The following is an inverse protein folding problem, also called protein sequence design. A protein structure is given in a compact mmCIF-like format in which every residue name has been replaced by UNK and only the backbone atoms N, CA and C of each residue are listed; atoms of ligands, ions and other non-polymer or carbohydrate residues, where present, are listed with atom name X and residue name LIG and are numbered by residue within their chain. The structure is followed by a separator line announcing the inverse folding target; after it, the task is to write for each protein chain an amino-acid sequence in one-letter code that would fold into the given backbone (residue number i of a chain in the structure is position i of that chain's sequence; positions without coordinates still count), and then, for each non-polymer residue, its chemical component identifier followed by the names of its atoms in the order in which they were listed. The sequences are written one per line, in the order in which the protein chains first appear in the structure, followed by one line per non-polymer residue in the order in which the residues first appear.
data_IF_700842230919
#
_entry.id   IF_700842230919
#
_cell.length_a   1.000
_cell.length_b   1.000
_cell.length_c   1.000
_cell.angle_alpha   90.00
_cell.angle_beta   90.00
_cell.angle_gamma   90.00
#
_symmetry.space_group_name_H-M   'P 1'
#
loop_
_entity.id
_entity.type
_entity.pdbx_description
1 polymer ?
#
# COMPACT_ATOMS: atom_id res chain seq x y z
N UNK A 1 6.52 -18.19 17.58
CA UNK A 1 5.79 -17.62 16.58
C UNK A 1 6.55 -17.12 15.43
N UNK A 2 6.85 -17.19 14.36
CA UNK A 2 7.51 -17.07 13.05
C UNK A 2 8.00 -15.09 13.23
N UNK A 3 8.80 -14.86 13.00
CA UNK A 3 9.03 -13.38 12.83
C UNK A 3 8.39 -12.50 12.31
N UNK A 4 7.85 -11.76 12.19
CA UNK A 4 7.26 -10.63 10.99
C UNK A 4 8.01 -10.35 9.89
N UNK A 5 9.06 -10.48 9.77
CA UNK A 5 9.96 -10.31 8.35
C UNK A 5 9.38 -11.83 7.69
N UNK A 6 9.38 -12.83 8.60
CA UNK A 6 8.73 -14.04 7.92
C UNK A 6 7.33 -14.31 6.87
N UNK A 7 6.33 -13.47 7.84
CA UNK A 7 5.20 -13.68 7.56
C UNK A 7 4.65 -12.11 6.25
N UNK A 8 5.46 -11.01 6.53
CA UNK A 8 5.12 -9.81 5.84
C UNK A 8 6.29 -9.18 5.32
N UNK A 9 5.58 -8.51 4.28
CA UNK A 9 6.52 -7.99 3.43
C UNK A 9 6.39 -6.21 3.06
N UNK A 10 6.89 -5.27 3.37
CA UNK A 10 6.39 -3.90 3.29
C UNK A 10 6.82 -3.59 1.76
N UNK A 11 5.23 -3.33 0.74
CA UNK A 11 6.20 -2.65 -0.24
C UNK A 11 5.55 -1.03 -0.37
N UNK A 12 7.02 -0.47 -1.07
CA UNK A 12 6.81 0.90 -0.77
C UNK A 12 6.78 1.25 -2.36
N UNK A 13 6.22 1.75 -3.15
CA UNK A 13 5.78 2.21 -4.22
C UNK A 13 6.45 4.17 -4.36
N UNK A 14 7.31 4.56 -4.56
CA UNK A 14 7.37 6.18 -5.11
C UNK A 14 7.58 6.61 -6.53
N UNK A 15 7.73 7.71 -6.62
CA UNK A 15 7.85 7.96 -8.36
C UNK A 15 8.45 9.61 -7.73
N UNK A 16 8.90 10.39 -9.40
CA UNK A 16 9.19 11.75 -9.39
C UNK A 16 8.04 12.36 -8.83
N UNK A 17 8.30 13.32 -8.15
CA UNK A 17 7.86 14.19 -7.01
C UNK A 17 8.58 15.77 -7.20
N UNK A 18 7.96 16.81 -6.62
CA UNK A 18 8.82 17.99 -7.50
C UNK A 18 9.51 18.60 -6.02
N UNK A 19 9.69 18.04 -4.73
CA UNK A 19 10.50 17.82 -3.39
C UNK A 19 11.65 16.73 -3.75
N UNK A 20 11.94 15.78 -5.30
CA UNK A 20 13.12 15.73 -5.23
C UNK A 20 14.14 16.38 -5.58
N UNK A 21 15.21 16.36 -5.00
CA UNK A 21 15.98 14.88 -4.22
C UNK A 21 15.36 14.60 -2.65
N UNK A 22 15.08 15.82 -2.50
CA UNK A 22 14.86 15.36 -0.53
C UNK A 22 14.13 14.49 -0.37
N UNK A 23 14.18 13.40 0.60
CA UNK A 23 13.67 12.24 1.41
C UNK A 23 12.65 12.81 2.15
N UNK A 24 12.68 13.82 2.92
CA UNK A 24 11.59 14.16 3.72
C UNK A 24 9.91 13.09 3.92
N UNK A 25 9.47 13.20 2.76
CA UNK A 25 8.13 12.96 2.48
C UNK A 25 8.42 11.15 3.02
N UNK A 26 9.04 10.39 2.22
CA UNK A 26 9.37 9.02 3.02
C UNK A 26 9.95 9.19 4.62
N UNK A 27 10.86 9.66 4.70
CA UNK A 27 11.01 10.03 5.77
C UNK A 27 9.82 9.47 7.02
N UNK A 28 9.09 11.11 6.85
CA UNK A 28 7.37 11.11 7.38
C UNK A 28 7.03 9.65 7.58
N UNK A 29 6.80 8.80 6.77
CA UNK A 29 6.24 7.55 6.46
C UNK A 29 6.92 6.90 7.20
N UNK A 30 8.35 6.78 7.18
CA UNK A 30 9.01 5.89 7.91
C UNK A 30 8.95 6.48 9.15
N UNK A 31 8.79 6.95 9.93
CA UNK A 31 9.15 7.65 10.81
C UNK A 31 7.71 7.56 11.87
N UNK A 32 6.19 7.44 10.59
CA UNK A 32 5.08 6.78 11.30
C UNK A 32 5.18 5.80 11.35
N UNK A 33 5.64 4.79 10.67
CA UNK A 33 6.17 3.18 11.34
C UNK A 33 6.94 3.53 12.58
N UNK A 34 7.84 3.81 12.77
CA UNK A 34 8.31 3.60 13.84
C UNK A 34 7.53 4.17 15.22
N UNK A 35 6.63 4.80 14.83
CA UNK A 35 5.65 5.68 15.61
C UNK A 35 4.91 4.75 16.56
N UNK A 36 4.14 4.25 14.97
CA UNK A 36 2.79 3.64 14.97
C UNK A 36 2.86 1.83 14.82
N UNK A 37 3.44 1.49 14.29
CA UNK A 37 3.66 0.15 14.07
C UNK A 37 5.13 -0.45 13.65
N UNK A 38 5.92 -0.26 14.83
CA UNK A 38 7.22 -0.85 14.61
C UNK A 38 7.69 -1.91 13.97
N UNK A 39 6.81 -3.15 13.52
CA UNK A 39 6.77 -4.13 12.96
C UNK A 39 6.58 -4.35 11.74
N UNK A 40 6.38 -2.88 11.06
CA UNK A 40 6.63 -2.41 9.56
C UNK A 40 7.79 -2.50 9.67
N UNK A 41 8.88 -1.94 10.55
CA UNK A 41 9.91 -1.82 10.04
C UNK A 41 11.22 -3.08 10.12
N UNK A 42 10.50 -3.90 11.37
CA UNK A 42 11.30 -4.94 11.04
C UNK A 42 10.78 -6.29 10.11
N UNK A 43 10.01 -5.93 9.13
CA UNK A 43 9.59 -6.68 8.24
C UNK A 43 10.49 -6.70 6.65
N UNK A 44 10.42 -7.20 5.65
CA UNK A 44 11.49 -7.45 4.73
C UNK A 44 10.00 -6.20 3.73
N UNK A 45 10.79 -5.46 3.35
CA UNK A 45 10.57 -4.61 2.41
C UNK A 45 11.33 -4.20 1.14
N UNK A 46 10.49 -4.36 -0.43
CA UNK A 46 10.35 -4.05 -1.53
C UNK A 46 10.25 -2.37 -1.90
N UNK A 47 10.84 -1.71 -2.52
CA UNK A 47 11.11 -0.19 -2.79
C UNK A 47 10.99 -0.35 -4.12
N UNK A 48 9.83 0.12 -5.07
CA UNK A 48 10.01 -0.04 -5.93
C UNK A 48 9.85 1.94 -6.46
N UNK A 49 10.99 2.52 -7.49
CA UNK A 49 11.41 3.84 -7.79
C UNK A 49 10.42 3.58 -9.52
N UNK A 50 9.64 3.96 -9.08
CA UNK A 50 8.27 4.34 -10.77
C UNK A 50 9.45 5.34 -11.13
N UNK A 51 8.85 5.52 -12.66
CA UNK A 51 9.73 6.65 -13.59
C UNK A 51 8.88 7.36 -14.03
N UNK A 52 9.24 8.60 -15.04
CA UNK A 52 8.48 9.36 -16.03
C UNK A 52 8.40 8.51 -17.52
N UNK A 53 7.52 8.88 -18.24
CA UNK A 53 7.58 8.26 -19.52
C UNK A 53 8.00 8.79 -20.73
N UNK A 54 8.04 10.72 -20.19
CA UNK A 54 8.59 11.54 -21.01
C UNK A 54 9.75 12.92 -20.38
N UNK A 55 10.13 13.18 -20.62
CA UNK A 55 10.74 14.78 -20.41
C UNK A 55 10.08 15.65 -21.22
N UNK A 56 9.70 16.96 -20.45
CA UNK A 56 9.42 17.56 -21.23
C UNK A 56 9.47 19.42 -20.61
N UNK A 57 9.75 19.97 -21.25
CA UNK A 57 9.50 21.78 -20.40
C UNK A 57 8.63 21.82 -19.55
N UNK A 58 7.59 21.64 -19.47
CA UNK A 58 6.48 21.83 -18.74
C UNK A 58 6.29 20.46 -18.31
N UNK A 59 6.45 20.35 -16.70
CA UNK A 59 5.90 19.28 -15.84
C UNK A 59 4.17 18.40 -15.93
N UNK A 60 4.01 17.82 -16.06
CA UNK A 60 2.78 16.65 -15.78
C UNK A 60 2.72 15.54 -15.17
N UNK A 61 3.29 15.17 -14.17
CA UNK A 61 3.83 14.18 -13.24
C UNK A 61 2.32 12.91 -12.94
N UNK A 62 1.04 13.40 -13.13
CA UNK A 62 0.26 11.90 -13.44
C UNK A 62 0.21 11.91 -14.69
N UNK A 63 0.75 12.32 -15.81
CA UNK A 63 0.63 11.84 -16.95
C UNK A 63 2.10 11.31 -16.81
N UNK A 64 2.70 11.42 -16.29
CA UNK A 64 4.65 10.64 -16.06
C UNK A 64 5.18 11.43 -16.61
N UNK A 65 4.99 13.06 -17.22
CA UNK A 65 6.18 13.78 -17.80
C UNK A 65 7.12 14.64 -16.69
N UNK A 66 8.14 14.50 -16.80
CA UNK A 66 8.77 15.40 -15.59
C UNK A 66 9.88 16.66 -16.54
N UNK A 67 10.26 17.23 -15.76
CA UNK A 67 11.36 18.47 -16.45
C UNK A 67 12.61 17.65 -16.62
N UNK A 68 13.37 18.10 -17.14
CA UNK A 68 15.23 18.02 -17.41
C UNK A 68 15.91 18.03 -15.98
N UNK A 69 15.26 19.01 -15.18
CA UNK A 69 15.63 19.19 -13.84
C UNK A 69 15.21 17.96 -12.64
N UNK A 70 13.83 17.78 -13.10
CA UNK A 70 13.13 17.08 -12.05
C UNK A 70 13.68 15.22 -12.37
N UNK A 71 13.89 14.98 -13.54
CA UNK A 71 15.09 13.60 -14.22
C UNK A 71 16.41 13.60 -13.43
N UNK A 72 17.16 14.54 -13.08
CA UNK A 72 17.97 14.70 -12.79
C UNK A 72 18.02 14.67 -11.46
N UNK A 73 17.52 15.22 -10.46
CA UNK A 73 17.01 15.33 -8.85
C UNK A 73 16.81 14.18 -8.89
N UNK A 74 15.66 13.38 -10.09
CA UNK A 74 15.12 11.88 -9.28
C UNK A 74 16.11 10.86 -9.12
N UNK A 75 17.08 11.11 -10.19
CA UNK A 75 18.67 10.29 -9.86
C UNK A 75 19.31 10.10 -8.66
N UNK A 76 19.44 11.63 -8.15
CA UNK A 76 19.76 11.69 -7.20
C UNK A 76 18.53 11.34 -5.82
N UNK A 77 17.46 11.53 -6.05
CA UNK A 77 16.66 11.14 -4.69
C UNK A 77 16.73 9.06 -4.79
N UNK A 78 16.46 8.84 -5.97
CA UNK A 78 17.03 7.39 -5.54
C UNK A 78 17.93 7.14 -4.54
N UNK A 79 18.74 7.81 -4.76
CA UNK A 79 20.65 7.60 -4.33
C UNK A 79 19.96 6.92 -2.89
N UNK A 80 19.40 8.64 -2.66
CA UNK A 80 19.10 9.15 -1.33
C UNK A 80 18.18 8.06 -0.19
N UNK A 81 16.85 7.58 -0.99
CA UNK A 81 16.07 6.61 -0.44
C UNK A 81 16.92 5.35 -0.26
N UNK A 82 17.64 4.77 -1.10
CA UNK A 82 18.23 3.95 -0.60
C UNK A 82 19.02 3.41 0.43
N UNK A 83 19.94 4.39 0.67
CA UNK A 83 20.44 5.26 1.73
C UNK A 83 19.54 5.18 3.18
N UNK A 84 18.53 5.48 2.85
CA UNK A 84 17.45 5.97 4.41
C UNK A 84 17.34 4.54 4.10
N UNK A 85 16.62 4.07 3.38
CA UNK A 85 15.74 2.92 3.37
C UNK A 85 17.00 1.84 4.16
N UNK A 86 18.29 1.51 3.63
CA UNK A 86 19.04 0.79 4.19
C UNK A 86 19.32 1.13 5.81
N UNK A 87 19.43 2.21 5.84
CA UNK A 87 19.61 2.59 7.34
C UNK A 87 17.97 2.63 8.15
N UNK A 88 17.03 2.59 7.49
CA UNK A 88 15.81 2.08 8.54
C UNK A 88 15.46 0.62 8.98
N UNK A 89 16.08 0.16 7.64
CA UNK A 89 15.53 -1.25 7.76
C UNK A 89 16.65 -2.33 8.10
N UNK A 90 18.11 -1.72 8.88
CA UNK A 90 19.06 -2.34 8.85
C UNK A 90 18.98 -3.14 10.63
N UNK A 91 19.04 -4.29 10.24
CA UNK A 91 19.21 -5.00 12.05
C UNK A 91 20.66 -5.52 12.65
N UNK A 92 20.56 -5.52 13.93
CA UNK A 92 21.76 -5.49 14.26
C UNK A 92 22.89 -6.50 13.89
N UNK A 93 21.97 -7.86 13.81
CA UNK A 93 22.28 -8.72 13.13
C UNK A 93 22.66 -9.00 11.70
N UNK A 94 22.92 -8.43 10.80
CA UNK A 94 23.52 -8.20 9.73
C UNK A 94 24.23 -7.88 9.68
N UNK A 95 25.54 -7.22 10.77
CA UNK A 95 27.09 -7.19 10.66
C UNK A 95 27.59 -5.84 9.47
N UNK A 96 28.58 -5.72 9.60
CA UNK A 96 29.14 -4.96 8.81
C UNK A 96 29.31 -4.79 7.42
N UNK A 97 28.97 -6.45 6.78
CA UNK A 97 29.37 -6.41 5.46
C UNK A 97 28.05 -6.20 4.76
N UNK A 98 27.03 -5.74 4.84
CA UNK A 98 25.85 -5.10 4.02
C UNK A 98 26.12 -4.63 2.71
N UNK A 99 27.42 -4.70 2.24
CA UNK A 99 27.79 -4.02 0.87
C UNK A 99 27.50 -4.98 -0.19
N UNK A 100 27.37 -6.13 -0.07
CA UNK A 100 27.76 -7.05 -1.41
C UNK A 100 25.84 -7.13 -1.44
N UNK A 101 25.27 -6.39 -2.95
CA UNK A 101 24.14 -6.43 -3.18
C UNK A 101 23.92 -6.94 -4.64
N UNK A 102 23.43 -8.30 -4.26
CA UNK A 102 22.47 -8.98 -5.47
C UNK A 102 22.05 -8.42 -6.49
N UNK A 103 22.14 -8.02 -7.72
CA UNK A 103 21.56 -7.66 -8.99
C UNK A 103 21.14 -8.51 -10.31
N UNK A 104 19.47 -8.76 -10.53
CA UNK A 104 19.19 -9.06 -11.27
C UNK A 104 18.06 -8.22 -11.97
N UNK A 105 17.78 -9.01 -13.39
CA UNK A 105 16.98 -8.30 -14.25
C UNK A 105 16.07 -8.96 -14.38
N UNK A 106 14.52 -8.35 -14.99
CA UNK A 106 13.53 -9.34 -14.81
C UNK A 106 12.39 -8.16 -15.70
N UNK A 107 11.32 -8.81 -16.17
CA UNK A 107 10.20 -7.77 -17.10
C UNK A 107 9.01 -7.72 -15.96
N UNK A 108 8.44 -6.60 -15.94
CA UNK A 108 7.27 -6.49 -15.76
C UNK A 108 5.82 -6.52 -16.68
N UNK A 109 5.55 -7.27 -16.69
CA UNK A 109 4.42 -8.49 -17.31
C UNK A 109 3.10 -7.35 -17.51
N UNK A 110 2.84 -6.65 -18.62
CA UNK A 110 1.02 -5.96 -18.65
C UNK A 110 0.47 -6.07 -20.23
N UNK A 111 -0.66 -6.12 -20.26
CA UNK A 111 -1.34 -6.30 -21.63
C UNK A 111 -0.24 -7.51 -22.55
N UNK A 112 -1.14 -7.71 -24.13
CA UNK A 112 -0.53 -8.93 -24.46
C UNK A 112 1.22 -9.22 -24.98
N UNK A 113 1.75 -8.00 -25.15
CA UNK A 113 3.10 -7.79 -25.27
C UNK A 113 4.31 -6.72 -24.90
N UNK A 114 3.29 -6.20 -23.87
CA UNK A 114 3.91 -5.20 -22.63
C UNK A 114 4.83 -5.65 -21.95
N UNK A 115 6.16 -5.49 -22.23
CA UNK A 115 7.29 -5.41 -21.45
C UNK A 115 8.06 -4.25 -20.77
N UNK A 116 8.72 -4.21 -19.88
CA UNK A 116 9.42 -3.47 -19.02
C UNK A 116 10.22 -3.80 -18.58
N UNK A 117 11.72 -3.67 -18.54
CA UNK A 117 12.95 -4.22 -18.12
C UNK A 117 12.64 -3.52 -16.70
N UNK A 118 13.51 -4.57 -15.60
CA UNK A 118 13.81 -3.84 -14.09
C UNK A 118 14.84 -4.18 -14.20
N UNK A 119 15.51 -3.42 -13.20
CA UNK A 119 16.69 -3.54 -13.02
C UNK A 119 16.23 -4.44 -10.93
N UNK A 120 16.41 -5.08 -10.47
CA UNK A 120 16.97 -5.61 -9.23
C UNK A 120 17.76 -5.70 -8.64
N UNK A 121 17.54 -4.75 -7.21
CA UNK A 121 18.76 -4.90 -6.19
C UNK A 121 18.63 -5.40 -5.30
N UNK A 122 19.04 -6.63 -4.42
CA UNK A 122 18.39 -7.13 -2.94
C UNK A 122 19.75 -7.35 -2.45
N UNK A 123 19.72 -6.92 -1.23
CA UNK A 123 20.55 -7.27 0.07
C UNK A 123 21.01 -8.77 0.29
N UNK A 124 22.12 -9.50 0.67
CA UNK A 124 22.69 -10.70 0.88
C UNK A 124 21.36 -11.46 1.69
N UNK A 125 20.74 -10.43 2.81
CA UNK A 125 19.86 -11.54 3.84
C UNK A 125 18.49 -11.18 2.96
N UNK A 126 18.61 -11.48 1.72
CA UNK A 126 16.82 -10.87 1.05
C UNK A 126 15.73 -9.62 1.65
N UNK A 127 16.43 -9.19 2.79
CA UNK A 127 15.63 -8.31 3.36
C UNK A 127 15.07 -7.13 2.94
N UNK A 128 16.23 -6.75 1.86
CA UNK A 128 15.58 -5.65 1.44
C UNK A 128 15.49 -5.08 0.22
N UNK A 129 15.04 -5.18 -0.79
CA UNK A 129 14.86 -5.42 -2.38
C UNK A 129 14.19 -3.96 -3.00
N UNK A 130 15.13 -3.65 -3.85
CA UNK A 130 15.31 -2.28 -4.79
C UNK A 130 14.73 -2.65 -6.35
N UNK A 131 13.84 -1.80 -7.01
CA UNK A 131 12.85 -2.02 -8.09
C UNK A 131 13.02 -0.97 -9.03
N UNK A 132 13.39 -1.20 -10.29
CA UNK A 132 13.94 0.17 -10.80
C UNK A 132 13.58 -0.37 -12.35
N UNK A 133 12.18 -0.08 -13.07
CA UNK A 133 12.13 -0.18 -14.28
C UNK A 133 12.71 1.27 -15.23
N UNK A 134 13.07 0.57 -16.24
CA UNK A 134 13.45 1.44 -17.19
C UNK A 134 12.19 2.28 -17.98
N UNK A 135 11.00 2.56 -17.64
CA UNK A 135 10.12 3.00 -18.29
C UNK A 135 9.26 2.77 -17.37
N UNK A 136 8.25 4.37 -17.55
CA UNK A 136 6.91 4.15 -16.24
C UNK A 136 6.30 3.11 -16.24
N UNK A 137 5.92 2.58 -15.41
CA UNK A 137 4.71 1.60 -15.08
C UNK A 137 3.47 2.35 -14.51
N UNK A 138 3.54 3.40 -13.70
CA UNK A 138 2.40 3.80 -12.87
C UNK A 138 1.88 2.97 -11.59
N UNK A 139 1.37 3.25 -10.88
CA UNK A 139 1.34 2.75 -9.09
C UNK A 139 0.86 1.46 -9.31
N UNK A 140 -0.25 0.70 -10.10
CA UNK A 140 -0.69 -0.63 -9.81
C UNK A 140 0.16 -1.58 -10.47
N UNK A 141 0.91 -1.10 -11.96
CA UNK A 141 1.67 -2.07 -12.07
C UNK A 141 3.31 -2.23 -11.23
N UNK A 142 3.47 -1.06 -10.57
CA UNK A 142 5.13 -0.86 -9.57
C UNK A 142 4.56 -2.21 -8.16
N UNK A 143 2.97 -2.28 -7.85
CA UNK A 143 3.01 -2.99 -6.75
C UNK A 143 2.78 -4.63 -7.53
N UNK A 144 2.41 -4.56 -8.94
CA UNK A 144 2.49 -6.37 -9.42
C UNK A 144 3.92 -6.21 -9.68
N UNK A 145 4.77 -5.60 -9.62
CA UNK A 145 6.23 -5.74 -10.05
C UNK A 145 7.09 -6.17 -8.25
N UNK A 146 6.43 -5.52 -7.76
CA UNK A 146 6.88 -5.67 -6.24
C UNK A 146 6.25 -7.32 -5.70
N UNK A 147 5.09 -7.31 -5.99
CA UNK A 147 4.10 -9.25 -5.69
C UNK A 147 4.89 -10.03 -6.31
N UNK A 148 5.53 -10.24 -7.48
CA UNK A 148 6.08 -10.90 -8.25
C UNK A 148 7.64 -11.57 -7.27
N UNK A 149 8.33 -10.41 -6.66
CA UNK A 149 8.99 -10.98 -5.68
C UNK A 149 9.03 -11.31 -4.13
N UNK A 150 7.82 -10.89 -3.66
CA UNK A 150 7.79 -10.64 -2.47
C UNK A 150 7.72 -12.64 -1.81
N UNK A 151 7.85 -13.21 -1.11
CA UNK A 151 8.30 -14.60 -0.59
C UNK A 151 7.43 -14.95 0.45
N UNK A 152 6.97 -13.58 1.18
CA UNK A 152 6.41 -13.25 2.60
C UNK A 152 4.66 -13.92 2.04
N UNK A 153 3.44 -14.41 3.10
CA UNK A 153 2.06 -14.92 2.46
C UNK A 153 1.34 -13.87 2.77
N UNK A 154 1.73 -12.44 3.25
CA UNK A 154 1.25 -11.33 3.65
C UNK A 154 1.95 -10.65 3.41
N UNK A 155 1.74 -8.89 2.43
CA UNK A 155 2.10 -7.66 1.99
C UNK A 155 1.77 -6.46 2.67
N UNK A 156 2.23 -5.78 3.38
CA UNK A 156 1.72 -4.22 3.21
C UNK A 156 2.45 -3.63 1.85
N UNK A 157 0.81 -2.72 1.32
CA UNK A 157 0.98 -1.78 0.51
C UNK A 157 1.05 -0.21 0.91
N UNK A 158 2.34 0.26 0.48
CA UNK A 158 2.44 1.94 1.15
C UNK A 158 2.51 2.56 -0.21
N UNK A 159 2.14 3.26 -0.50
CA UNK A 159 2.13 4.87 -1.24
C UNK A 159 3.00 5.51 -0.57
N UNK A 160 4.19 6.08 -1.20
CA UNK A 160 4.75 7.18 -0.49
C UNK A 160 4.65 8.44 0.26
N UNK A 161 3.33 8.57 -0.03
CA UNK A 161 2.56 10.06 0.55
C UNK A 161 1.86 9.85 1.67
N UNK A 162 1.33 8.59 2.41
CA UNK A 162 0.03 8.37 3.58
C UNK A 162 1.33 7.90 4.83
N UNK A 163 1.21 8.52 5.73
CA UNK A 163 1.58 8.52 6.88
C UNK A 163 0.71 7.65 7.55
N UNK A 164 0.45 6.72 8.61
CA UNK A 164 0.29 6.31 10.16
C UNK A 164 -0.16 7.84 10.78
N UNK A 165 -1.41 7.87 11.33
CA UNK A 165 -1.70 8.84 12.69
C UNK A 165 -1.96 8.18 13.93
N UNK A 166 -2.33 6.84 13.72
CA UNK A 166 -2.57 5.99 15.29
C UNK A 166 -2.21 4.64 15.40
N UNK A 167 -2.00 3.92 16.54
CA UNK A 167 -1.45 2.51 16.33
C UNK A 167 -1.96 1.45 15.63
N UNK A 168 -0.78 0.60 14.79
CA UNK A 168 -1.98 -0.38 13.82
C UNK A 168 -1.93 -1.87 14.88
N UNK A 169 -2.55 -2.34 15.23
CA UNK A 169 -2.27 -3.78 15.54
C UNK A 169 -1.80 -4.51 14.87
N UNK A 170 -0.76 -4.33 14.35
CA UNK A 170 -0.17 -5.34 12.94
C UNK A 170 -0.31 -7.00 13.61
N UNK A 171 0.42 -7.21 14.32
CA UNK A 171 0.63 -8.57 14.98
C UNK A 171 -0.73 -9.54 14.97
N UNK A 172 -1.75 -8.97 16.28
CA UNK A 172 -2.86 -9.22 16.13
C UNK A 172 -3.62 -9.42 14.58
N UNK A 173 -3.35 -8.33 13.26
CA UNK A 173 -4.05 -8.41 12.50
C UNK A 173 -3.64 -9.67 11.73
N UNK A 174 -2.25 -10.43 11.63
CA UNK A 174 -1.79 -10.92 11.06
C UNK A 174 -1.64 -12.37 11.60
N UNK A 175 -2.27 -12.80 12.68
CA UNK A 175 -2.90 -13.71 13.39
C UNK A 175 -4.28 -14.10 12.84
N UNK A 176 -5.26 -12.81 12.87
CA UNK A 176 -6.37 -13.09 12.94
C UNK A 176 -6.61 -13.63 10.74
N UNK A 177 -6.02 -12.80 10.13
CA UNK A 177 -5.80 -13.39 8.41
C UNK A 177 -5.45 -14.83 8.69
N UNK A 178 -4.53 -15.63 9.10
CA UNK A 178 -3.97 -16.52 9.20
C UNK A 178 -5.13 -17.26 9.91
N UNK A 179 -5.71 -17.10 11.00
CA UNK A 179 -6.88 -17.99 11.30
C UNK A 179 -7.81 -18.00 10.65
N UNK A 180 -7.88 -17.63 9.84
CA UNK A 180 -9.09 -16.93 8.74
C UNK A 180 -8.98 -18.20 7.45
N UNK A 181 -7.68 -18.53 6.91
CA UNK A 181 -7.09 -19.04 5.85
C UNK A 181 -7.81 -20.51 6.06
N UNK A 182 -8.40 -21.05 6.91
CA UNK A 182 -9.15 -22.15 7.29
C UNK A 182 -10.67 -21.59 7.05
N UNK A 183 -11.00 -20.88 7.00
CA UNK A 183 -12.54 -20.25 7.67
C UNK A 183 -13.55 -19.66 6.21
N UNK A 184 -14.01 -20.48 5.05
CA UNK A 184 -14.78 -20.07 3.92
C UNK A 184 -16.09 -19.19 4.51
N UNK A 185 -16.51 -19.11 5.63
CA UNK A 185 -17.74 -18.27 6.01
C UNK A 185 -16.97 -17.07 6.47
N UNK A 186 -15.54 -16.79 6.81
CA UNK A 186 -15.49 -15.27 7.19
C UNK A 186 -14.10 -15.14 7.11
N UNK A 187 -13.42 -15.43 5.66
CA UNK A 187 -12.21 -15.08 5.27
C UNK A 187 -12.08 -13.45 5.56
N UNK A 188 -10.20 -13.60 6.01
CA UNK A 188 -9.93 -12.13 6.21
C UNK A 188 -8.62 -11.98 5.35
N UNK A 189 -8.86 -11.80 4.13
CA UNK A 189 -7.60 -11.31 3.17
C UNK A 189 -7.21 -10.31 2.75
N UNK A 190 -7.49 -9.11 3.32
CA UNK A 190 -7.34 -7.89 3.09
C UNK A 190 -8.04 -6.79 4.09
N UNK A 191 -7.44 -5.97 4.81
CA UNK A 191 -7.62 -5.21 5.42
C UNK A 191 -6.99 -3.50 5.11
N UNK A 192 -8.13 -2.74 5.32
CA UNK A 192 -7.33 -1.29 5.09
C UNK A 192 -7.65 -0.93 6.16
N UNK A 193 -7.23 0.82 6.66
CA UNK A 193 -7.21 1.76 7.55
C UNK A 193 -8.00 2.93 7.22
N UNK A 194 -8.84 3.42 8.30
CA UNK A 194 -9.56 4.35 8.44
C UNK A 194 -8.82 5.92 7.99
N UNK A 195 -9.06 6.34 6.76
CA UNK A 195 -8.98 7.53 6.73
C UNK A 195 -10.30 8.45 6.52
N UNK A 196 -9.34 10.07 6.55
CA UNK A 196 -10.69 10.93 6.62
C UNK A 196 -12.86 10.68 5.83
N UNK A 197 -11.95 10.41 5.08
CA UNK A 197 -13.20 9.64 4.33
C UNK A 197 -14.04 8.79 4.76
N UNK A 198 -13.35 7.41 5.22
CA UNK A 198 -14.30 6.30 5.99
C UNK A 198 -14.34 6.28 7.41
N UNK A 199 -14.39 7.75 8.26
CA UNK A 199 -14.37 7.65 9.44
C UNK A 199 -16.44 7.19 9.27
N UNK A 200 -16.54 6.16 10.39
CA UNK A 200 -17.78 5.67 10.39
C UNK A 200 -18.55 5.03 9.14
N UNK A 201 -17.29 4.41 8.71
CA UNK A 201 -18.23 3.80 7.18
C UNK A 201 -19.16 2.73 7.34
N UNK A 202 -19.46 1.94 8.37
CA UNK A 202 -20.52 0.87 8.52
C UNK A 202 -21.65 1.57 8.88
N UNK A 203 -21.66 2.79 8.66
CA UNK A 203 -23.37 3.59 8.50
C UNK A 203 -23.24 4.80 7.68
N UNK A 204 -22.26 5.02 6.53
CA UNK A 204 -22.18 5.83 5.73
C UNK A 204 -22.88 5.37 4.61
N UNK A 205 -23.35 6.64 3.93
CA UNK A 205 -24.36 5.83 2.39
C UNK A 205 -24.07 4.99 1.62
N UNK A 206 -22.79 5.29 1.27
CA UNK A 206 -21.90 4.04 0.57
C UNK A 206 -22.44 2.79 1.43
N UNK A 207 -22.49 2.23 2.14
CA UNK A 207 -22.83 1.30 3.01
C UNK A 207 -24.74 1.05 3.28
N UNK A 208 -25.22 1.97 3.75
CA UNK A 208 -26.37 2.34 4.14
C UNK A 208 -27.93 2.15 2.89
N UNK A 209 -27.17 2.76 1.79
CA UNK A 209 -28.45 2.68 0.67
C UNK A 209 -28.24 1.38 0.06
N UNK A 210 -27.74 0.59 0.28
CA UNK A 210 -28.05 -0.54 -1.04
C UNK A 210 -28.21 -2.05 0.45
N UNK A 211 -29.11 -2.48 0.72
CA UNK A 211 -29.92 -3.55 1.60
C UNK A 211 -28.91 -4.40 1.30
N UNK A 212 -28.10 -5.02 0.80
CA UNK A 212 -27.50 -6.41 0.73
C UNK A 212 -26.48 -5.68 1.42
N UNK A 213 -25.49 -4.73 1.28
CA UNK A 213 -24.22 -4.10 1.89
C UNK A 213 -24.79 -4.15 3.41
N UNK A 214 -25.83 -3.09 3.86
CA UNK A 214 -26.57 -3.44 5.33
C UNK A 214 -26.41 -4.57 5.74
N UNK A 215 -27.13 -5.57 4.97
CA UNK A 215 -27.47 -6.20 5.56
C UNK A 215 -26.18 -7.82 6.15
N UNK A 216 -25.43 -7.39 5.10
CA UNK A 216 -23.86 -7.91 5.48
C UNK A 216 -22.93 -7.46 6.41
N UNK A 217 -23.00 -6.17 6.50
CA UNK A 217 -22.24 -5.46 7.69
C UNK A 217 -23.05 -5.92 8.51
N UNK A 218 -24.04 -6.01 9.55
CA UNK A 218 -24.68 -6.10 10.06
C UNK A 218 -24.53 -7.60 10.60
N UNK A 219 -23.89 -8.44 10.17
CA UNK A 219 -23.68 -9.99 9.99
C UNK A 219 -22.15 -9.99 10.33
N UNK A 220 -21.47 -9.25 9.61
CA UNK A 220 -19.69 -9.81 9.78
C UNK A 220 -19.57 -8.97 10.89
N UNK A 221 -19.67 -7.77 10.68
CA UNK A 221 -18.83 -6.29 11.63
C UNK A 221 -18.70 -7.28 13.11
N UNK A 222 -17.67 -7.41 13.50
CA UNK A 222 -17.56 -8.04 15.02
C UNK A 222 -16.17 -7.33 15.74
N UNK A 223 -15.79 -7.96 16.78
CA UNK A 223 -14.84 -8.23 17.05
C UNK A 223 -14.32 -9.38 17.60
N UNK A 224 -12.82 -9.38 16.43
CA UNK A 224 -12.08 -10.33 16.68
C UNK A 224 -11.30 -10.68 17.46
N UNK A 225 -11.13 -12.04 18.12
CA UNK A 225 -10.13 -12.25 19.22
C UNK A 225 -9.00 -13.41 19.15
N UNK A 226 -8.21 -12.11 19.75
CA UNK A 226 -7.25 -12.89 19.35
C UNK A 226 -6.40 -13.40 21.25
N UNK A 227 -5.89 -14.66 20.95
CA UNK A 227 -4.98 -15.48 21.97
C UNK A 227 -3.82 -15.81 21.66
N UNK A 228 -2.89 -15.76 22.30
CA UNK A 228 -1.88 -15.83 22.57
C UNK A 228 -1.23 -16.17 24.13
N UNK A 229 -0.52 -17.36 24.30
CA UNK A 229 -0.69 -17.69 25.84
C UNK A 229 0.40 -16.94 26.55
N UNK A 230 1.45 -16.06 26.05
CA UNK A 230 2.08 -15.11 26.69
C UNK A 230 1.73 -13.66 26.70
N UNK A 231 0.15 -13.44 26.36
CA UNK A 231 -0.10 -12.00 26.13
C UNK A 231 -1.71 -12.37 26.24
N UNK A 232 -2.17 -10.81 27.02
CA UNK A 232 -3.76 -10.64 27.20
C UNK A 232 -4.15 -10.81 26.04
N UNK A 233 -5.61 -11.63 25.88
CA UNK A 233 -6.46 -11.46 24.99
C UNK A 233 -6.82 -10.16 24.50
N UNK A 234 -6.50 -9.86 23.28
CA UNK A 234 -6.89 -8.77 22.19
C UNK A 234 -8.15 -8.47 21.66
N UNK A 235 -8.81 -7.81 21.52
CA UNK A 235 -10.25 -7.53 20.69
C UNK A 235 -9.70 -6.53 19.81
N UNK A 236 -10.01 -6.89 18.14
CA UNK A 236 -9.49 -6.51 16.90
C UNK A 236 -10.73 -6.36 16.65
N UNK A 237 -11.35 -4.83 16.73
CA UNK A 237 -12.85 -4.92 15.76
C UNK A 237 -12.47 -4.14 14.63
N UNK A 238 -13.39 -5.26 13.44
CA UNK A 238 -13.52 -5.12 11.92
C UNK A 238 -15.01 -5.26 11.72
N UNK A 239 -14.35 -4.23 10.21
CA UNK A 239 -15.97 -4.07 9.58
C UNK A 239 -15.76 -4.65 8.36
N UNK A 240 -17.10 -5.01 7.35
CA UNK A 240 -17.19 -5.92 6.14
C UNK A 240 -16.40 -3.90 5.04
N UNK A 241 -15.60 -4.06 4.47
CA UNK A 241 -15.07 -3.05 3.13
C UNK A 241 -15.73 -3.46 2.59
N UNK A 242 -16.41 -2.37 1.11
CA UNK A 242 -16.81 -2.62 0.01
C UNK A 242 -15.96 -2.14 -0.96
N UNK A 243 -14.82 -2.53 -1.20
CA UNK A 243 -13.98 -1.62 -2.00
C UNK A 243 -12.40 -1.83 -2.12
N UNK A 244 -11.93 -2.20 -3.09
CA UNK A 244 -10.19 -2.10 -3.03
C UNK A 244 -9.83 -1.07 -3.15
N UNK A 245 -8.65 -0.17 -2.24
CA UNK A 245 -7.95 0.76 -2.14
C UNK A 245 -6.70 0.99 -2.41
N UNK A 246 -6.33 1.97 -3.14
CA UNK A 246 -4.49 2.13 -2.87
C UNK A 246 -4.07 2.62 -1.80
N UNK A 247 -4.68 2.81 -1.01
CA UNK A 247 -4.14 3.48 0.62
C UNK A 247 -3.41 2.72 1.36
N UNK A 248 -2.62 2.94 1.92
CA UNK A 248 -2.15 1.73 2.88
C UNK A 248 -2.77 0.53 2.97
N UNK A 249 -2.85 -0.56 3.03
CA UNK A 249 -3.15 -1.73 3.75
C UNK A 249 -2.30 -3.00 3.43
N UNK A 250 -3.01 -3.94 4.60
CA UNK A 250 -2.67 -5.20 4.89
C UNK A 250 -3.31 -6.66 3.75
N UNK A 251 -2.42 -7.14 3.22
CA UNK A 251 -3.70 -8.45 2.35
C UNK A 251 -2.06 -9.66 2.21
N UNK A 252 -3.28 -10.86 2.14
CA UNK A 252 -2.85 -11.87 1.51
C UNK A 252 -1.95 -12.17 0.12
N UNK A 253 -1.06 -12.02 -0.06
CA UNK A 253 -0.01 -12.17 -0.79
C UNK A 253 -0.75 -12.95 -2.17
N UNK A 254 -1.16 -14.05 -2.02
CA UNK A 254 -1.83 -14.94 -3.42
C UNK A 254 -2.97 -14.28 -3.21
N UNK A 255 -3.76 -13.86 -2.46
CA UNK A 255 -5.13 -13.38 -2.84
C UNK A 255 -5.28 -12.05 -3.99
N UNK A 256 -4.15 -11.13 -3.34
CA UNK A 256 -3.67 -10.02 -3.91
C UNK A 256 -3.46 -10.45 -5.59
N UNK A 257 -2.84 -11.19 -5.76
CA UNK A 257 -2.02 -11.76 -7.64
C UNK A 257 -3.70 -12.01 -7.89
N UNK A 258 -4.48 -13.26 -7.57
CA UNK A 258 -5.39 -13.45 -7.85
C UNK A 258 -6.23 -12.88 -8.07
N UNK A 259 -6.49 -11.67 -7.14
CA UNK A 259 -7.93 -10.95 -7.76
C UNK A 259 -7.26 -9.57 -8.08
N UNK A 260 -6.36 -8.91 -7.91
CA UNK A 260 -5.96 -7.72 -8.62
C UNK A 260 -5.67 -7.88 -10.03
N UNK A 261 -4.36 -8.89 -9.62
CA UNK A 261 -3.55 -9.36 -10.96
C UNK A 261 -3.86 -10.92 -11.52
N UNK A 262 -5.06 -11.28 -11.85
CA UNK A 262 -5.20 -12.82 -12.49
C UNK A 262 -4.59 -12.96 -13.59
N UNK A 263 -4.35 -11.98 -14.70
CA UNK A 263 -3.64 -12.17 -15.60
C UNK A 263 -2.88 -10.62 -16.24
N UNK A 264 -2.26 -10.83 -17.36
CA UNK A 264 -1.58 -9.67 -18.09
C UNK A 264 -2.19 -8.68 -17.95
N UNK A 265 -3.82 -8.54 -18.85
CA UNK A 265 -4.74 -7.68 -19.19
C UNK A 265 -5.32 -7.15 -17.85
N UNK A 266 -4.64 -7.81 -16.77
CA UNK A 266 -5.96 -6.91 -15.54
C UNK A 266 -5.49 -5.61 -15.63
N UNK A 267 -4.32 -5.14 -16.09
CA UNK A 267 -3.95 -3.45 -15.25
C UNK A 267 -3.01 -3.05 -16.88
N UNK A 268 -3.29 -2.01 -16.92
CA UNK A 268 -2.47 -0.85 -17.60
C UNK A 268 -1.43 -0.36 -17.23
N UNK A 269 -0.66 0.28 -18.23
CA UNK A 269 0.16 0.95 -17.73
C UNK A 269 -0.67 2.68 -17.49
N UNK A 270 -0.12 3.18 -16.00
CA UNK A 270 -0.81 4.30 -15.19
C UNK A 270 -1.95 3.99 -14.99
N UNK A 271 -3.05 3.07 -15.01
CA UNK A 271 -3.77 2.66 -13.77
C UNK A 271 -3.93 2.74 -12.57
N UNK A 272 -4.47 2.87 -11.95
CA UNK A 272 -4.71 2.76 -10.31
C UNK A 272 -5.72 1.57 -9.56
N UNK A 273 -5.23 0.84 -9.21
CA UNK A 273 -6.05 -0.69 -8.50
C UNK A 273 -7.71 0.10 -8.27
N UNK A 274 -7.13 0.90 -7.01
CA UNK A 274 -8.76 1.40 -6.82
C UNK A 274 -9.56 2.35 -7.73
N UNK A 275 -9.17 2.95 -9.13
CA UNK A 275 -10.19 3.31 -10.28
C UNK A 275 -10.61 1.85 -10.87
N UNK A 276 -10.07 0.99 -11.01
CA UNK A 276 -10.51 -0.38 -11.54
C UNK A 276 -10.71 -1.43 -11.20
N UNK A 277 -10.23 -1.50 -9.98
CA UNK A 277 -10.17 -2.89 -9.18
C UNK A 277 -11.35 -2.57 -8.28
N UNK A 278 -11.24 -1.44 -7.38
CA UNK A 278 -12.11 -0.87 -6.19
C UNK A 278 -13.40 -1.03 -6.97
N UNK A 279 -13.69 -0.41 -8.32
CA UNK A 279 -15.65 -0.26 -8.77
C UNK A 279 -15.15 -1.67 -8.99
N UNK A 280 -15.08 -2.48 -9.41
CA UNK A 280 -15.38 -3.39 -10.00
C UNK A 280 -15.41 -4.63 -9.03
N UNK A 281 -14.74 -4.39 -7.79
CA UNK A 281 -15.10 -5.33 -6.18
C UNK A 281 -16.46 -4.87 -5.55
N UNK A 282 -16.45 -3.14 -5.34
CA UNK A 282 -17.88 -2.67 -4.95
C UNK A 282 -19.04 -2.98 -6.01
N UNK A 283 -18.84 -3.09 -7.10
CA UNK A 283 -19.53 -3.65 -8.23
C UNK A 283 -20.59 -5.24 -7.75
N UNK A 284 -19.17 -6.06 -7.33
CA UNK A 284 -19.54 -8.10 -7.30
C UNK A 284 -20.02 -7.81 -6.08
N UNK A 285 -19.72 -7.02 -5.44
CA UNK A 285 -19.80 -7.44 -3.49
C UNK A 285 -21.68 -6.39 -3.49
N UNK A 286 -21.84 -5.60 -4.18
CA UNK A 286 -23.33 -5.34 -4.20
C UNK A 286 -24.08 -6.33 -4.58
N UNK A 287 -23.70 -7.16 -5.88
CA UNK A 287 -24.07 -8.54 -5.95
C UNK A 287 -24.20 -9.84 -5.39
N UNK A 288 -23.71 -9.75 -4.17
CA UNK A 288 -23.40 -10.90 -2.55
C UNK A 288 -21.94 -11.82 -2.90
N UNK A 289 -20.89 -11.36 -3.86
CA UNK A 289 -19.84 -11.56 -3.69
C UNK A 289 -18.88 -11.45 -3.12
N UNK A 290 -19.13 -10.42 -1.70
CA UNK A 290 -17.98 -10.20 -0.71
C UNK A 290 -17.03 -11.05 -0.35
N UNK A 291 -17.39 -12.74 -0.55
CA UNK A 291 -16.66 -13.63 0.21
C UNK A 291 -15.47 -13.70 -0.96
N UNK A 292 -15.76 -13.26 -2.08
CA UNK A 292 -14.64 -13.42 -3.01
C UNK A 292 -13.33 -11.95 -2.88
N UNK A 293 -13.77 -11.12 -2.89
CA UNK A 293 -12.78 -9.96 -2.10
C UNK A 293 -12.53 -10.32 -0.59
N UNK A 294 -13.08 -10.38 0.27
CA UNK A 294 -12.45 -10.97 1.52
C UNK A 294 -11.96 -9.30 1.83
N UNK A 295 -12.55 -8.22 1.75
CA UNK A 295 -12.01 -6.81 1.90
C UNK A 295 -12.71 -6.57 3.85
N UNK A 296 -11.66 -6.55 4.01
CA UNK A 296 -12.27 -5.61 5.70
C UNK A 296 -11.58 -4.05 5.82
N UNK A 297 -12.23 -3.62 6.96
CA UNK A 297 -11.84 -2.26 7.54
C UNK A 297 -11.47 -2.23 9.05
N UNK A 298 -10.32 -2.31 9.30
CA UNK A 298 -9.92 -1.87 11.26
C UNK A 298 -10.61 -0.70 11.41
N UNK A 299 -11.48 -1.39 12.50
CA UNK A 299 -12.44 -0.39 13.01
C UNK A 299 -12.58 0.16 14.35
N UNK A 300 -11.77 0.06 15.34
CA UNK A 300 -11.95 0.52 16.68
C UNK A 300 -12.95 1.85 16.76
N UNK A 301 -13.53 2.07 17.90
CA UNK A 301 -14.38 3.22 18.24
C UNK A 301 -15.05 3.31 17.08
N UNK A 302 -15.76 2.47 16.55
CA UNK A 302 -16.81 2.76 15.67
C UNK A 302 -16.46 3.19 14.10
N UNK A 303 -15.12 3.37 14.35
CA UNK A 303 -14.87 3.78 13.12
C UNK A 303 -14.64 5.31 12.87
N UNK A 304 -14.32 5.79 14.21
CA UNK A 304 -13.68 7.07 14.34
C UNK A 304 -12.54 7.72 14.32
N UNK A 305 -11.47 6.08 14.69
CA UNK A 305 -9.99 6.58 14.88
C UNK A 305 -9.47 6.79 13.71
N UNK A 306 -9.01 8.03 13.05
CA UNK A 306 -8.31 8.55 12.29
C UNK A 306 -6.77 7.55 11.69
N UNK A 307 -6.91 6.79 10.97
CA UNK A 307 -5.45 5.85 11.26
C UNK A 307 -4.55 6.57 10.12
N UNK A 308 -5.39 6.70 8.73
CA UNK A 308 -4.21 7.28 7.56
C UNK A 308 -4.51 8.99 7.55
N UNK A 309 -3.68 9.33 7.29
CA UNK A 309 -3.46 10.92 6.69
C UNK A 309 -2.39 10.83 5.32
N UNK A 310 -3.13 11.80 4.23
CA UNK A 310 -2.31 12.16 2.88
C UNK A 310 -1.67 12.67 3.34
N UNK A 311 -0.18 13.31 2.80
CA UNK A 311 1.14 13.95 2.67
C UNK A 311 0.89 15.12 1.84
N UNK A 312 0.30 14.92 0.42
CA UNK A 312 -0.04 15.32 -0.77
C UNK A 312 1.57 15.28 -1.28
N UNK A 313 1.80 14.23 -1.82
CA UNK A 313 3.57 14.21 -2.29
C UNK A 313 3.49 14.65 -4.22
N UNK A 314 2.32 14.95 -4.79
CA UNK A 314 2.82 15.61 -5.62
C UNK A 314 2.39 17.14 -5.54
N UNK A 315 2.28 17.69 -4.20
CA UNK A 315 2.39 19.41 -4.25
C UNK A 315 3.49 19.49 -2.88
N UNK A 316 3.57 18.52 -2.37
CA UNK A 316 4.43 18.92 -1.35
C UNK A 316 6.52 19.29 -2.05
N UNK A 317 6.72 19.79 -1.08
CA UNK A 317 7.69 21.05 -1.69
C UNK A 317 8.89 20.92 -0.73
N UNK A 318 8.84 19.92 0.17
CA UNK A 318 9.63 19.66 1.32
C UNK A 318 9.17 20.17 2.72
N UNK A 319 10.13 20.06 3.57
CA UNK A 319 9.60 21.01 5.19
C UNK A 319 10.02 22.58 5.23
N UNK A 320 10.87 23.02 4.02
CA UNK A 320 10.78 23.78 4.02
C UNK A 320 10.22 24.92 2.63
N UNK A 321 9.05 24.40 2.24
CA UNK A 321 8.21 24.69 0.97
C UNK A 321 6.94 25.48 1.49
N UNK A 322 6.84 26.60 0.99
CA UNK A 322 5.30 26.88 0.96
C UNK A 322 4.49 26.08 0.92
N UNK A 323 3.83 26.12 2.86
CA UNK A 323 2.57 24.67 2.51
C UNK A 323 1.45 25.17 1.64
N UNK A 324 1.26 24.88 0.55
CA UNK A 324 0.23 24.94 -0.26
C UNK A 324 -1.26 24.69 0.53
N UNK A 325 -1.56 25.44 1.06
CA UNK A 325 -3.27 25.30 1.78
C UNK A 325 -3.97 25.11 1.18
N UNK A 326 -4.29 24.89 -0.21
CA UNK A 326 -4.98 25.03 -1.78
C UNK A 326 -6.11 24.45 -1.97
N UNK A 327 -6.28 22.89 -1.49
CA UNK A 327 -7.03 22.16 -1.25
C UNK A 327 -8.08 21.85 -0.42
N UNK A 328 -8.66 22.94 0.69
CA UNK A 328 -9.63 22.83 1.24
C UNK A 328 -10.93 22.60 0.32
N UNK A 329 -11.79 21.57 0.26
CA UNK A 329 -12.95 20.96 0.22
C UNK A 329 -13.84 21.60 -1.08
N UNK A 330 -13.12 20.87 -2.36
CA UNK A 330 -14.05 20.26 -3.44
C UNK A 330 -14.87 19.42 -3.19
N UNK A 331 -15.83 20.19 -2.57
CA UNK A 331 -17.48 18.89 -2.42
C UNK A 331 -17.72 18.96 -4.24
N UNK A 332 -17.36 16.99 -4.86
CA UNK A 332 -17.74 17.22 -5.99
C UNK A 332 -19.48 17.01 -5.39
N UNK A 333 -20.22 18.30 -6.03
CA UNK A 333 -21.80 17.98 -5.63
C UNK A 333 -21.66 16.69 -7.37
N UNK A 334 -22.23 15.58 -6.96
CA UNK A 334 -22.43 14.56 -8.61
C UNK A 334 -24.10 15.16 -8.73
N UNK A 335 -23.21 15.87 -9.86
CA UNK A 335 -24.72 16.15 -10.08
C UNK A 335 -25.78 14.96 -10.79
N UNK A 336 -27.09 15.10 -10.74
CA UNK A 336 -28.04 13.93 -11.29
C UNK A 336 -27.83 13.92 -13.42
N UNK A 337 -27.67 12.38 -13.37
CA UNK A 337 -28.85 11.57 -14.00
C UNK A 337 -28.51 10.13 -14.36
#
# INVERSE_FOLDING_TARGET
MPSISDRLTVIITTSPAPSNPATDLIASVLQSFQQHCAGLTDARVVVVFDTFARVTSQPRLKKGHASPELAESYALYKRNIKALILQTYRHEQDGQGQAASEKSHAEAEFGFDGRVELLITRTRSRKITFIEPVARLGFGLAVRSALRVVETPYVWVQQHDWALEADIPLEPLLEIMQGSEADDAVPVKYVSFPSVRMKRYAVSPHVTDHAALRELTTSLKRDFVVRSPSRPERKIALTPLFFWFDKPHVASTAHYLARVFPTPLAMRRGEFIEDKIGQRARAQMKEGQWAKWATWLYYPDEGDLLCLRHLMGRTWRGFGGPINVKDGFHIATDDES
#
